data_IF_321553001129
#
_entry.id   IF_321553001129
#
_cell.length_a   1.000
_cell.length_b   1.000
_cell.length_c   1.000
_cell.angle_alpha   90.00
_cell.angle_beta   90.00
_cell.angle_gamma   90.00
#
_symmetry.space_group_name_H-M   'P 1'
#
loop_
_entity.id
_entity.type
_entity.pdbx_description
1 polymer ?
#
# COMPACT_ATOMS: atom_id res chain seq x y z
N UNK A 1 -1.27 13.44 24.92
CA UNK A 1 -0.25 12.77 23.81
C UNK A 1 0.24 11.86 24.05
N UNK A 2 0.62 10.63 22.87
CA UNK A 2 0.91 9.65 23.13
C UNK A 2 2.44 9.87 23.69
N UNK A 3 3.00 8.71 24.94
CA UNK A 3 4.01 8.83 25.51
C UNK A 3 5.25 9.15 24.40
N UNK A 4 5.34 8.37 23.60
CA UNK A 4 6.63 7.77 23.04
C UNK A 4 6.62 9.08 22.09
N UNK A 5 5.64 10.04 21.59
CA UNK A 5 6.11 11.57 20.38
C UNK A 5 6.49 12.41 21.75
N UNK A 6 5.86 12.39 22.99
CA UNK A 6 6.18 13.53 24.32
C UNK A 6 7.51 13.04 24.93
N UNK A 7 7.95 11.80 24.85
CA UNK A 7 9.45 11.51 25.36
C UNK A 7 10.01 11.80 24.32
N UNK A 8 10.44 11.82 23.42
CA UNK A 8 11.79 12.13 22.14
C UNK A 8 11.19 13.32 21.48
N UNK A 9 10.20 14.42 21.68
CA UNK A 9 9.93 15.69 21.71
C UNK A 9 9.57 15.71 20.27
N UNK A 10 8.80 14.44 19.31
CA UNK A 10 8.26 14.05 18.47
C UNK A 10 6.86 14.86 17.99
N UNK A 11 6.92 16.02 17.06
CA UNK A 11 5.43 16.60 16.78
C UNK A 11 4.81 15.75 15.71
N UNK A 12 3.70 15.18 15.57
CA UNK A 12 2.67 15.07 14.97
C UNK A 12 2.09 16.06 14.67
N UNK A 13 1.57 16.38 13.91
CA UNK A 13 0.55 17.27 13.02
C UNK A 13 -0.04 17.08 12.37
N UNK A 14 -1.61 17.32 12.25
CA UNK A 14 -2.12 17.24 11.08
C UNK A 14 -2.36 18.18 10.32
N UNK A 15 -2.18 18.05 8.80
CA UNK A 15 -2.45 19.26 7.39
C UNK A 15 -3.88 19.26 7.15
N UNK A 16 -3.73 20.81 7.44
CA UNK A 16 -5.06 21.57 7.36
C UNK A 16 -5.95 21.67 6.38
N UNK A 17 -5.50 20.93 5.08
CA UNK A 17 -6.29 20.97 3.85
C UNK A 17 -7.18 19.45 3.49
N UNK A 18 -6.13 18.60 3.61
CA UNK A 18 -6.19 17.32 3.57
C UNK A 18 -6.16 15.96 5.04
N UNK A 19 -6.16 16.46 6.02
CA UNK A 19 -6.50 15.92 7.36
C UNK A 19 -5.04 14.98 7.55
N UNK A 20 -3.75 14.86 6.92
CA UNK A 20 -3.16 13.65 7.01
C UNK A 20 -2.27 14.42 7.97
N UNK A 21 -2.00 12.91 8.47
CA UNK A 21 -1.11 13.48 10.18
C UNK A 21 0.53 12.96 9.59
N UNK A 22 1.18 14.03 10.23
CA UNK A 22 2.69 13.77 9.69
C UNK A 22 3.40 13.98 10.98
N UNK A 23 4.67 13.41 10.71
CA UNK A 23 5.62 13.19 11.52
C UNK A 23 6.95 13.46 11.11
N UNK A 24 8.07 14.13 11.21
CA UNK A 24 9.15 14.67 10.60
C UNK A 24 10.34 13.83 11.96
N UNK A 25 11.31 13.51 11.50
CA UNK A 25 11.94 12.65 12.56
C UNK A 25 13.59 12.40 11.65
N UNK A 26 14.94 12.51 11.96
CA UNK A 26 15.94 12.94 11.46
C UNK A 26 16.01 12.67 9.86
N UNK A 27 15.54 13.97 9.39
CA UNK A 27 14.64 14.36 8.06
C UNK A 27 13.89 13.47 7.31
N UNK A 28 13.21 12.17 7.87
CA UNK A 28 12.26 11.13 6.77
C UNK A 28 11.33 11.67 7.44
N UNK A 29 10.56 11.70 6.44
CA UNK A 29 9.02 12.13 6.63
C UNK A 29 7.69 10.91 6.05
N UNK A 30 7.20 10.76 7.75
CA UNK A 30 6.53 9.90 7.50
C UNK A 30 4.78 10.43 7.19
N UNK A 31 3.57 10.29 6.70
CA UNK A 31 2.67 10.42 6.07
C UNK A 31 2.17 9.09 7.12
N UNK A 32 0.36 9.34 7.38
CA UNK A 32 -0.62 8.60 7.33
C UNK A 32 -1.80 9.49 6.96
N UNK A 33 -3.19 8.70 6.39
CA UNK A 33 -4.41 9.60 6.52
C UNK A 33 -5.15 8.61 7.56
N UNK A 34 -5.98 8.87 8.72
CA UNK A 34 -7.01 8.70 9.05
C UNK A 34 -8.22 8.19 8.57
N UNK A 35 -8.16 6.87 8.61
CA UNK A 35 -9.84 6.04 7.76
C UNK A 35 -10.60 5.99 9.26
N UNK A 36 -10.36 5.70 10.08
CA UNK A 36 -11.67 4.97 11.28
C UNK A 36 -11.14 5.69 12.53
N UNK A 37 -11.98 6.36 13.38
CA UNK A 37 -12.27 6.82 14.64
C UNK A 37 -13.02 6.01 15.76
N UNK A 38 -12.80 5.38 16.77
CA UNK A 38 -13.33 5.00 17.92
C UNK A 38 -12.77 5.26 19.21
N UNK A 39 -13.99 5.34 20.00
CA UNK A 39 -14.25 5.18 21.45
C UNK A 39 -13.21 3.84 21.97
N UNK A 40 -12.70 3.68 22.84
CA UNK A 40 -11.95 2.81 23.56
C UNK A 40 -11.74 2.59 24.50
N UNK A 41 -11.83 2.07 25.72
CA UNK A 41 -11.27 2.25 26.71
C UNK A 41 -9.95 1.54 27.43
N UNK A 42 -8.98 1.73 26.39
CA UNK A 42 -7.56 0.86 26.53
C UNK A 42 -7.05 1.94 27.00
N UNK A 43 -5.51 1.61 27.44
CA UNK A 43 -4.77 2.74 27.52
C UNK A 43 -3.62 3.24 26.21
N UNK A 44 -3.35 4.08 26.57
CA UNK A 44 -2.59 4.72 25.24
C UNK A 44 -1.78 3.93 24.47
N UNK A 45 -1.23 3.91 23.62
CA UNK A 45 -0.66 2.57 22.93
C UNK A 45 -0.69 3.10 21.16
N UNK A 46 0.50 3.02 20.74
CA UNK A 46 0.91 2.83 19.07
C UNK A 46 1.41 1.41 18.82
N UNK A 47 0.65 0.76 17.74
CA UNK A 47 0.58 -0.32 16.91
C UNK A 47 1.14 0.02 15.27
N UNK A 48 2.18 -0.10 15.21
CA UNK A 48 2.32 -0.41 13.72
C UNK A 48 2.20 -1.80 13.15
N UNK A 49 1.57 -2.02 12.53
CA UNK A 49 1.44 -3.53 11.42
C UNK A 49 2.55 -3.84 10.38
N UNK A 50 2.23 -4.69 9.41
CA UNK A 50 3.66 -5.34 9.32
C UNK A 50 2.87 -4.61 7.58
N UNK A 51 1.33 -4.14 6.96
CA UNK A 51 1.37 -3.38 6.15
C UNK A 51 1.17 -1.78 5.97
N UNK A 52 1.96 -1.25 7.02
CA UNK A 52 2.62 -0.27 7.38
C UNK A 52 1.44 0.83 7.93
N UNK A 53 -0.04 -0.21 8.10
CA UNK A 53 -1.27 0.93 8.83
C UNK A 53 -0.44 1.02 10.10
N UNK A 54 -1.21 2.05 10.50
CA UNK A 54 -0.95 2.40 12.12
C UNK A 54 -2.15 2.34 13.08
N UNK A 55 -2.13 2.15 14.15
CA UNK A 55 -3.01 1.98 15.46
C UNK A 55 -2.48 2.96 16.40
N UNK A 56 -3.04 4.34 16.73
CA UNK A 56 -2.65 4.41 18.03
C UNK A 56 -4.03 5.28 18.67
N UNK A 57 -3.68 4.63 20.30
CA UNK A 57 -5.11 4.87 20.92
C UNK A 57 -4.36 6.40 22.16
N UNK A 58 -5.20 7.30 22.10
CA UNK A 58 -5.33 9.06 22.28
C UNK A 58 -5.40 8.35 23.66
N UNK A 59 -5.02 9.23 24.84
CA UNK A 59 -4.96 9.76 26.53
C UNK A 59 -6.69 9.78 26.25
N UNK A 60 -7.62 9.80 25.57
CA UNK A 60 -8.65 10.40 25.80
C UNK A 60 -9.17 9.10 25.04
N UNK A 61 -8.90 8.00 24.66
CA UNK A 61 -9.22 6.63 24.71
C UNK A 61 -10.17 6.44 23.76
N UNK A 62 -9.29 7.66 22.49
CA UNK A 62 -9.68 6.99 20.86
C UNK A 62 -8.84 6.36 20.35
N UNK A 63 -9.03 5.27 19.48
CA UNK A 63 -8.57 4.41 18.57
C UNK A 63 -8.80 4.90 17.67
N UNK A 64 -7.57 5.46 16.56
CA UNK A 64 -7.48 6.19 15.40
C UNK A 64 -6.62 4.98 14.67
N UNK A 65 -6.85 4.54 13.52
CA UNK A 65 -6.65 3.62 12.09
C UNK A 65 -6.36 4.51 11.31
N UNK A 66 -4.96 4.27 10.68
CA UNK A 66 -4.46 4.97 10.08
C UNK A 66 -3.53 4.15 8.76
N UNK A 67 -4.00 4.56 7.44
CA UNK A 67 -3.00 3.92 6.15
C UNK A 67 -1.86 5.12 5.53
N UNK A 68 -0.68 4.63 5.13
CA UNK A 68 0.47 4.88 4.57
C UNK A 68 -0.36 6.02 3.07
N UNK A 69 0.28 6.68 3.02
CA UNK A 69 -0.16 8.05 1.81
C UNK A 69 0.40 8.33 1.27
N UNK A 70 0.71 8.86 0.02
CA UNK A 70 1.13 9.77 -1.07
C UNK A 70 1.33 10.96 -0.66
N UNK A 71 2.33 11.57 0.24
CA UNK A 71 2.65 12.69 0.85
C UNK A 71 2.46 13.96 -0.04
N UNK A 72 2.99 14.15 -1.68
CA UNK A 72 2.46 14.92 -2.72
C UNK A 72 2.06 14.44 -4.10
N UNK A 73 0.07 14.35 -3.59
CA UNK A 73 -0.52 13.53 -4.24
C UNK A 73 -0.74 14.46 -5.78
N UNK A 74 -0.25 15.97 -5.38
CA UNK A 74 0.10 16.69 -6.97
C UNK A 74 1.11 16.70 -8.00
N UNK A 75 2.16 16.46 -6.91
CA UNK A 75 3.33 15.59 -7.93
C UNK A 75 3.19 14.45 -8.50
N UNK A 76 2.41 13.72 -7.77
CA UNK A 76 2.08 12.01 -8.46
C UNK A 76 1.61 12.11 -9.84
N UNK A 77 -0.31 13.36 -9.60
CA UNK A 77 -0.69 13.22 -10.63
C UNK A 77 -0.32 13.85 -11.77
N UNK A 78 0.90 15.26 -11.91
CA UNK A 78 1.29 15.51 -12.44
C UNK A 78 2.52 14.47 -13.54
N UNK A 79 3.13 13.74 -12.62
CA UNK A 79 3.55 12.53 -13.40
C UNK A 79 3.18 11.43 -13.62
N UNK A 80 1.79 11.31 -13.36
CA UNK A 80 0.71 10.76 -14.58
C UNK A 80 0.10 11.65 -15.51
N UNK A 81 0.09 12.34 -15.82
CA UNK A 81 -0.96 13.51 -16.53
C UNK A 81 -0.89 12.74 -17.98
N UNK A 82 0.15 12.30 -18.63
CA UNK A 82 0.16 11.69 -20.02
C UNK A 82 -0.50 10.71 -20.29
N UNK A 83 -1.07 9.80 -19.30
CA UNK A 83 -2.01 8.55 -19.29
C UNK A 83 -3.44 9.25 -19.25
N UNK A 84 -4.31 10.54 -18.62
CA UNK A 84 -5.37 11.12 -18.93
C UNK A 84 -5.93 10.22 -17.83
N UNK A 85 -5.67 9.91 -16.97
CA UNK A 85 -5.84 8.90 -15.78
C UNK A 85 -6.60 9.38 -14.67
N UNK A 86 -7.72 9.16 -14.28
CA UNK A 86 -7.99 9.31 -12.70
C UNK A 86 -7.07 8.59 -11.85
N UNK A 87 -7.19 9.55 -10.82
CA UNK A 87 -6.37 9.01 -9.76
C UNK A 87 -6.90 8.62 -8.34
N UNK A 88 -7.61 7.85 -7.79
CA UNK A 88 -8.51 7.48 -7.04
C UNK A 88 -7.95 6.96 -5.36
N UNK A 89 -8.05 7.63 -4.35
CA UNK A 89 -7.05 6.89 -3.04
C UNK A 89 -8.63 6.74 -2.30
N UNK A 90 -8.62 5.33 -2.36
CA UNK A 90 -9.53 4.51 -1.38
C UNK A 90 -9.49 4.63 -0.16
N UNK A 91 -10.05 4.59 1.14
CA UNK A 91 -10.48 4.37 2.23
C UNK A 91 -9.22 3.02 3.00
N UNK A 92 -9.35 2.45 2.41
CA UNK A 92 -7.64 1.33 2.81
C UNK A 92 -6.48 1.67 2.89
N UNK A 93 -6.12 3.06 1.87
CA UNK A 93 -5.24 3.24 1.62
C UNK A 93 -4.54 2.72 0.39
N UNK A 94 -5.30 2.11 -0.31
CA UNK A 94 -4.80 1.61 -1.65
C UNK A 94 -4.87 2.99 -2.92
N UNK A 95 -4.21 3.36 -3.41
CA UNK A 95 -3.93 4.25 -4.79
C UNK A 95 -4.62 3.48 -5.63
N UNK A 96 -5.69 3.39 -6.79
CA UNK A 96 -5.94 3.04 -7.88
C UNK A 96 -6.12 4.29 -8.73
N UNK A 97 -5.26 4.35 -9.86
CA UNK A 97 -5.31 4.38 -10.97
C UNK A 97 -6.10 3.95 -12.60
N UNK A 98 -6.89 4.69 -12.85
CA UNK A 98 -7.74 3.97 -14.19
C UNK A 98 -7.11 4.01 -15.48
N UNK A 99 -7.06 2.97 -16.61
CA UNK A 99 -6.29 2.90 -17.64
C UNK A 99 -7.47 2.49 -18.58
N UNK A 100 -7.34 2.78 -19.89
CA UNK A 100 -8.16 1.93 -21.13
C UNK A 100 -9.27 0.58 -20.46
N UNK A 101 -8.05 -0.26 -20.16
CA UNK A 101 -8.58 -1.57 -20.20
C UNK A 101 -9.00 -2.05 -18.74
N UNK A 102 -7.47 -1.47 -18.08
CA UNK A 102 -7.14 -1.62 -16.85
C UNK A 102 -7.49 -0.76 -15.82
N UNK A 103 -6.65 -1.00 -14.74
CA UNK A 103 -6.36 -0.07 -13.63
C UNK A 103 -5.13 -0.26 -13.22
N UNK A 104 -4.33 0.32 -12.54
CA UNK A 104 -3.21 0.59 -11.62
C UNK A 104 -3.37 0.45 -10.36
N UNK A 105 -3.01 -0.77 -9.00
CA UNK A 105 -2.89 -0.24 -8.10
C UNK A 105 -2.09 -0.73 -7.23
N UNK A 106 -1.90 0.33 -6.14
CA UNK A 106 -0.61 0.64 -5.43
C UNK A 106 -0.76 1.13 -3.61
N UNK A 107 0.32 0.80 -3.14
CA UNK A 107 0.08 1.65 -1.97
C UNK A 107 2.01 2.26 -1.68
N UNK A 108 1.40 3.73 -1.21
CA UNK A 108 2.24 4.35 -1.04
C UNK A 108 3.38 3.84 0.46
N UNK A 109 4.59 3.79 0.37
CA UNK A 109 5.31 3.85 1.41
C UNK A 109 5.00 4.96 2.85
N UNK A 110 4.63 4.84 3.91
CA UNK A 110 5.14 5.35 4.95
C UNK A 110 5.76 6.87 5.07
N UNK A 111 7.23 6.32 4.63
CA UNK A 111 8.01 7.46 4.66
C UNK A 111 8.59 8.07 3.12
N UNK A 112 8.99 9.10 3.13
CA UNK A 112 9.84 10.16 2.54
C UNK A 112 11.00 10.22 2.73
N UNK A 113 11.98 10.09 2.40
CA UNK A 113 13.47 10.24 2.37
C UNK A 113 13.79 11.39 1.71
N UNK A 114 14.68 12.30 2.13
CA UNK A 114 15.44 13.58 1.43
C UNK A 114 16.06 12.94 0.50
N UNK A 115 16.15 13.62 -0.82
CA UNK A 115 17.00 13.40 -2.16
C UNK A 115 17.83 14.09 -2.39
N UNK A 116 18.92 14.31 -3.05
CA UNK A 116 19.98 14.91 -3.86
C UNK A 116 19.05 16.26 -4.75
N UNK A 117 19.41 17.45 -4.69
CA UNK A 117 18.69 18.43 -5.26
C UNK A 117 19.03 18.64 -6.89
N UNK A 118 20.21 18.11 -7.39
CA UNK A 118 20.12 17.27 -8.27
C UNK A 118 19.31 15.97 -9.46
N UNK A 119 18.56 15.04 -8.37
CA UNK A 119 17.79 13.96 -8.49
C UNK A 119 16.28 15.20 -9.68
N UNK A 120 16.06 14.46 -11.01
CA UNK A 120 14.66 14.91 -11.79
C UNK A 120 13.72 14.36 -10.73
N UNK A 121 12.25 15.01 -11.00
CA UNK A 121 11.06 15.32 -10.70
C UNK A 121 10.42 14.37 -11.35
N UNK A 122 9.34 13.47 -10.51
CA UNK A 122 8.74 12.59 -11.44
C UNK A 122 8.35 11.23 -10.82
N UNK A 123 8.41 10.01 -11.40
CA UNK A 123 7.69 8.88 -11.15
C UNK A 123 9.00 8.08 -11.78
N UNK A 124 9.38 6.89 -11.10
CA UNK A 124 10.74 6.03 -11.67
C UNK A 124 10.80 5.11 -11.42
N UNK A 125 11.17 4.04 -12.20
CA UNK A 125 11.35 2.88 -11.63
C UNK A 125 12.13 2.69 -10.53
N UNK A 126 12.52 2.19 -9.06
CA UNK A 126 12.65 2.00 -7.99
C UNK A 126 14.00 1.19 -8.39
N UNK A 127 15.28 0.87 -7.39
CA UNK A 127 16.27 0.04 -7.42
C UNK A 127 15.79 -1.55 -7.03
N UNK A 128 14.44 -1.31 -6.46
CA UNK A 128 14.30 -3.32 -6.09
C UNK A 128 13.80 -3.71 -7.17
N UNK A 129 13.31 -3.00 -8.77
CA UNK A 129 12.76 -3.66 -9.72
C UNK A 129 11.27 -4.10 -9.92
N UNK A 130 10.60 -3.76 -8.48
CA UNK A 130 9.51 -4.11 -8.57
C UNK A 130 8.30 -2.71 -7.82
N UNK A 131 9.15 -1.83 -7.36
CA UNK A 131 8.20 -0.57 -6.69
C UNK A 131 8.74 0.78 -7.92
N UNK A 132 7.99 1.90 -7.95
CA UNK A 132 7.75 3.15 -8.53
C UNK A 132 8.34 3.86 -7.56
N UNK A 133 9.20 4.73 -7.65
CA UNK A 133 9.60 6.06 -6.83
C UNK A 133 9.26 7.50 -7.42
N UNK A 134 8.13 7.87 -6.36
CA UNK A 134 8.04 9.33 -6.56
C UNK A 134 9.26 10.42 -6.21
N UNK A 135 9.83 11.28 -6.72
CA UNK A 135 10.14 12.40 -6.39
C UNK A 135 9.07 13.52 -6.86
N UNK A 136 9.57 14.31 -5.72
CA UNK A 136 8.83 15.51 -5.58
C UNK A 136 9.41 16.78 -4.40
N UNK A 137 8.80 18.09 -4.49
CA UNK A 137 9.45 18.72 -3.71
C UNK A 137 8.28 18.73 -2.48
N UNK A 138 8.88 18.91 -1.02
CA UNK A 138 7.52 19.50 0.05
C UNK A 138 7.58 20.78 -0.11
N UNK A 139 6.83 21.20 1.11
CA UNK A 139 5.93 22.19 1.28
C UNK A 139 7.12 23.35 1.86
N UNK A 140 8.59 22.62 2.22
CA UNK A 140 10.05 23.31 2.74
C UNK A 140 11.02 23.91 1.65
N UNK A 141 10.45 23.23 0.71
CA UNK A 141 11.36 23.15 -0.55
C UNK A 141 12.21 21.97 -0.83
N UNK A 142 12.46 21.22 0.04
CA UNK A 142 13.35 20.25 0.46
C UNK A 142 12.51 19.04 -1.09
N UNK A 143 13.60 18.35 -1.75
CA UNK A 143 13.41 17.36 -2.12
C UNK A 143 13.42 16.29 -1.97
N UNK A 144 12.74 15.15 -1.99
CA UNK A 144 12.36 14.26 -1.46
C UNK A 144 12.06 13.06 -2.02
N UNK A 145 12.03 11.69 -1.63
CA UNK A 145 11.38 10.67 -2.57
C UNK A 145 10.95 9.57 -1.99
N UNK A 146 9.44 9.15 -2.08
CA UNK A 146 8.56 7.93 -1.65
C UNK A 146 8.31 6.81 -2.47
N UNK A 147 8.58 5.78 -1.86
CA UNK A 147 8.09 4.70 -3.00
C UNK A 147 6.41 4.09 -2.59
N UNK A 148 6.63 3.48 -3.74
CA UNK A 148 4.78 3.50 -3.93
C UNK A 148 5.26 2.01 -5.10
N UNK A 149 4.58 1.00 -3.39
CA UNK A 149 4.84 -0.56 -4.22
C UNK A 149 3.25 -1.10 -5.02
N UNK A 150 3.30 -2.18 -5.69
CA UNK A 150 2.42 -2.47 -6.36
C UNK A 150 1.68 -3.51 -5.39
N UNK A 151 0.44 -3.88 -4.88
CA UNK A 151 -0.10 -4.04 -3.80
C UNK A 151 -2.04 -5.03 -4.43
N UNK A 152 -2.05 -6.08 -3.48
CA UNK A 152 -3.22 -6.52 -3.54
C UNK A 152 -4.45 -5.96 -3.61
N UNK A 153 -5.22 -6.14 -4.70
CA UNK A 153 -6.57 -5.28 -5.58
C UNK A 153 -7.49 -5.45 -4.48
N UNK A 154 -7.63 -6.47 -3.60
CA UNK A 154 -8.80 -6.47 -2.86
C UNK A 154 -8.24 -7.51 -1.44
N UNK A 155 -7.34 -6.72 -0.60
CA UNK A 155 -6.60 -7.42 0.53
C UNK A 155 -7.48 -8.51 1.53
N UNK A 156 -9.01 -7.52 1.66
CA UNK A 156 -9.90 -8.45 2.27
C UNK A 156 -10.33 -9.68 2.03
N UNK A 157 -10.39 -9.81 0.69
CA UNK A 157 -11.14 -10.97 -0.17
C UNK A 157 -9.65 -11.80 -0.19
N UNK A 158 -8.40 -11.53 -0.08
CA UNK A 158 -7.12 -12.08 -0.26
C UNK A 158 -6.98 -12.76 1.21
N UNK A 159 -7.22 -12.03 2.22
CA UNK A 159 -7.40 -12.19 3.65
C UNK A 159 -8.66 -13.48 4.19
N UNK A 160 -9.70 -13.47 3.77
CA UNK A 160 -10.80 -14.27 3.63
C UNK A 160 -10.66 -15.46 3.01
N UNK A 161 -10.16 -15.56 1.74
CA UNK A 161 -9.47 -16.92 0.82
C UNK A 161 -8.08 -17.59 2.36
N UNK A 162 -7.06 -16.81 2.33
CA UNK A 162 -6.72 -17.56 3.68
C UNK A 162 -6.60 -17.97 4.80
N UNK A 163 -7.41 -16.90 5.66
CA UNK A 163 -8.63 -18.00 6.86
C UNK A 163 -8.91 -18.99 6.73
N UNK A 164 -9.33 -19.37 5.23
CA UNK A 164 -9.64 -21.19 5.34
C UNK A 164 -8.77 -21.86 5.16
N UNK A 165 -7.82 -21.38 5.32
CA UNK A 165 -6.49 -22.77 4.71
C UNK A 165 -5.74 -23.12 6.23
N UNK A 166 -5.35 -23.99 6.07
CA UNK A 166 -4.62 -25.05 7.31
C UNK A 166 -3.23 -23.80 7.77
N UNK A 167 -3.05 -23.30 9.02
CA UNK A 167 -1.30 -23.10 8.94
C UNK A 167 -1.30 -21.65 8.35
N UNK A 168 -2.04 -20.71 8.63
CA UNK A 168 -2.01 -19.23 7.99
C UNK A 168 -1.12 -18.25 8.33
N UNK A 169 -0.97 -17.44 7.94
CA UNK A 169 0.12 -16.25 8.46
C UNK A 169 -0.01 -15.66 6.43
N UNK A 170 -1.08 -15.09 6.18
CA UNK A 170 -1.22 -13.72 5.25
C UNK A 170 -0.61 -12.68 5.63
N UNK A 171 1.18 -12.55 4.93
CA UNK A 171 1.49 -11.31 5.33
C UNK A 171 1.84 -10.14 4.07
N UNK A 172 1.35 -8.87 4.41
CA UNK A 172 0.91 -7.88 3.65
C UNK A 172 1.78 -6.62 3.67
N UNK A 173 3.12 -6.79 3.66
CA UNK A 173 4.22 -5.97 3.70
C UNK A 173 4.08 -4.84 3.47
N UNK A 174 4.60 -3.48 4.44
CA UNK A 174 4.38 -2.39 4.02
C UNK A 174 5.55 -1.74 2.03
N UNK A 175 6.83 -3.31 2.14
CA UNK A 175 7.51 -3.00 1.07
C UNK A 175 6.39 -3.64 -0.48
N UNK A 176 5.31 -4.05 -0.32
CA UNK A 176 4.61 -4.33 -1.31
C UNK A 176 5.14 -6.06 -1.75
N UNK A 177 5.84 -6.42 -0.69
CA UNK A 177 5.57 -8.26 -1.18
C UNK A 177 4.42 -8.71 0.18
N UNK A 178 4.43 -10.07 -0.32
CA UNK A 178 3.17 -10.78 0.13
C UNK A 178 3.94 -12.02 0.30
N UNK A 179 3.52 -12.55 1.57
CA UNK A 179 3.62 -14.38 2.15
C UNK A 179 1.98 -14.45 2.25
N UNK A 180 1.67 -16.03 1.37
CA UNK A 180 0.29 -16.30 1.29
C UNK A 180 0.94 -18.07 1.15
N UNK A 181 -0.02 -18.49 2.11
CA UNK A 181 -0.15 -20.34 1.55
C UNK A 181 -1.16 -20.46 0.68
N UNK A 182 -0.85 -21.32 0.01
CA UNK A 182 -2.15 -21.99 -1.32
C UNK A 182 -1.44 -23.28 -1.37
N UNK A 183 -2.31 -24.17 -1.04
CA UNK A 183 -2.61 -25.71 -0.63
C UNK A 183 -1.39 -26.54 0.39
N UNK A 184 -1.59 -25.54 1.60
CA UNK A 184 -0.06 -26.28 2.24
C UNK A 184 0.94 -25.48 2.13
N UNK A 185 1.33 -24.90 0.94
CA UNK A 185 2.68 -24.43 0.65
C UNK A 185 2.88 -22.85 0.99
N UNK A 186 3.78 -22.35 1.77
CA UNK A 186 4.07 -20.77 1.79
C UNK A 186 4.94 -19.98 0.90
N UNK A 187 4.58 -19.00 -0.43
CA UNK A 187 4.61 -18.27 -1.46
C UNK A 187 4.89 -17.52 -0.72
N UNK A 188 6.27 -16.65 -1.67
CA UNK A 188 6.67 -15.08 -1.48
C UNK A 188 6.77 -14.50 -2.50
N UNK A 189 6.42 -13.43 -2.80
CA UNK A 189 5.99 -12.61 -3.84
C UNK A 189 5.45 -11.41 -3.71
N UNK A 190 5.70 -10.93 -5.26
CA UNK A 190 5.14 -9.38 -4.90
C UNK A 190 3.95 -9.40 -6.13
N UNK A 191 2.30 -8.55 -6.13
CA UNK A 191 1.75 -8.10 -7.27
C UNK A 191 2.34 -7.67 -7.97
N UNK A 192 1.80 -7.18 -9.25
CA UNK A 192 1.90 -6.55 -10.08
C UNK A 192 1.03 -5.23 -10.52
N UNK A 193 1.55 -4.25 -10.82
CA UNK A 193 0.09 -3.14 -10.44
C UNK A 193 -0.79 -3.35 -11.31
N UNK A 194 -0.81 -3.84 -12.50
CA UNK A 194 -1.94 -3.72 -13.33
C UNK A 194 -2.73 -4.88 -13.12
N UNK A 195 -4.44 -4.53 -12.70
CA UNK A 195 -5.37 -5.06 -12.63
C UNK A 195 -6.06 -5.11 -13.70
N UNK A 196 -6.21 -6.23 -14.80
CA UNK A 196 -7.34 -6.74 -15.99
C UNK A 196 -8.40 -6.45 -14.92
N UNK A 197 -9.38 -5.68 -16.01
CA UNK A 197 -10.71 -6.02 -15.57
C UNK A 197 -11.41 -7.04 -16.28
N UNK A 198 -12.72 -7.47 -15.46
CA UNK A 198 -13.24 -8.65 -15.85
C UNK A 198 -13.91 -8.32 -17.17
N UNK A 199 -13.79 -9.57 -18.21
CA UNK A 199 -14.46 -9.62 -19.47
C UNK A 199 -15.67 -10.01 -19.74
N UNK A 200 -16.80 -8.84 -19.75
CA UNK A 200 -18.51 -9.05 -20.03
C UNK A 200 -18.78 -9.33 -18.49
N UNK A 201 -18.34 -8.93 -17.43
CA UNK A 201 -18.85 -8.89 -16.05
C UNK A 201 -18.93 -10.33 -15.40
N UNK A 202 -18.02 -11.48 -16.04
CA UNK A 202 -17.89 -12.76 -15.76
C UNK A 202 -17.35 -12.63 -13.85
N UNK A 203 -17.87 -13.34 -13.17
CA UNK A 203 -17.21 -13.56 -11.49
C UNK A 203 -16.86 -15.00 -11.59
N UNK A 204 -16.02 -15.32 -10.47
CA UNK A 204 -15.52 -16.65 -10.14
C UNK A 204 -16.84 -17.34 -9.29
N UNK A 205 -16.68 -19.12 -9.76
CA UNK A 205 -17.65 -19.47 -9.29
C UNK A 205 -17.40 -19.64 -8.13
N UNK A 206 -18.82 -19.00 -7.01
CA UNK A 206 -19.07 -18.70 -5.47
C UNK A 206 -18.18 -17.30 -4.95
N UNK A 207 -18.17 -16.63 -5.41
CA UNK A 207 -17.33 -14.98 -5.21
C UNK A 207 -16.05 -15.49 -4.11
N UNK A 208 -15.43 -16.50 -4.72
CA UNK A 208 -14.07 -16.69 -4.15
C UNK A 208 -13.05 -16.43 -5.09
N UNK A 209 -12.09 -15.80 -4.47
CA UNK A 209 -10.92 -16.05 -4.91
C UNK A 209 -10.57 -17.41 -5.78
N UNK A 210 -9.62 -17.13 -6.64
CA UNK A 210 -9.34 -18.15 -7.57
C UNK A 210 -7.76 -18.13 -7.78
N UNK A 211 -6.95 -19.22 -7.60
CA UNK A 211 -5.11 -18.59 -7.38
C UNK A 211 -5.25 -19.54 -8.97
N UNK A 212 -4.61 -19.28 -10.24
CA UNK A 212 -4.10 -20.38 -11.39
C UNK A 212 -2.27 -20.09 -11.63
N UNK A 213 -1.61 -21.27 -11.30
CA UNK A 213 -0.35 -20.89 -11.37
C UNK A 213 0.35 -20.93 -12.83
N UNK A 214 1.43 -19.96 -12.29
CA UNK A 214 1.99 -19.61 -13.74
C UNK A 214 3.21 -20.37 -14.01
N UNK A 215 3.89 -21.32 -14.89
CA UNK A 215 4.68 -21.96 -15.12
C UNK A 215 5.80 -21.35 -15.85
N UNK A 216 7.04 -21.65 -15.86
CA UNK A 216 7.98 -21.55 -16.62
C UNK A 216 8.88 -22.35 -16.81
N UNK A 217 9.28 -23.18 -18.25
CA UNK A 217 10.08 -24.33 -17.99
C UNK A 217 9.75 -25.12 -17.05
N UNK A 218 8.26 -25.17 -16.24
CA UNK A 218 8.13 -26.76 -15.60
C UNK A 218 8.26 -26.48 -13.90
N UNK A 219 8.88 -24.57 -13.43
CA UNK A 219 8.78 -24.10 -12.44
C UNK A 219 7.73 -23.04 -12.09
N UNK A 220 6.47 -22.97 -11.34
CA UNK A 220 6.05 -22.03 -10.94
C UNK A 220 6.64 -20.94 -10.84
N UNK A 221 6.41 -19.72 -11.26
CA UNK A 221 7.04 -18.66 -10.93
C UNK A 221 5.65 -17.48 -10.35
N UNK A 222 4.59 -17.32 -10.58
CA UNK A 222 3.69 -16.85 -10.11
C UNK A 222 2.33 -17.44 -9.86
N UNK A 223 1.13 -16.62 -9.99
CA UNK A 223 0.12 -16.86 -10.06
C UNK A 223 -0.73 -15.60 -10.64
N UNK A 224 -1.89 -16.37 -11.61
CA UNK A 224 -3.30 -14.91 -11.69
C UNK A 224 -4.16 -15.47 -10.28
N UNK A 225 -4.09 -14.33 -9.73
CA UNK A 225 -5.29 -14.10 -8.56
C UNK A 225 -6.74 -13.27 -9.48
N UNK A 226 -7.28 -14.29 -9.53
CA UNK A 226 -8.50 -13.68 -10.03
C UNK A 226 -9.66 -13.54 -8.77
N UNK A 227 -9.76 -12.39 -8.59
CA UNK A 227 -10.78 -11.72 -7.32
C UNK A 227 -12.32 -12.11 -7.93
N UNK A 228 -13.34 -12.24 -6.77
CA UNK A 228 -14.57 -12.32 -6.52
C UNK A 228 -15.15 -11.47 -7.66
N UNK A 229 -14.80 -10.38 -8.46
CA UNK A 229 -15.67 -9.05 -8.97
C UNK A 229 -15.04 -9.66 -10.45
N UNK A 230 -14.18 -10.38 -10.55
CA UNK A 230 -13.90 -11.46 -12.00
C UNK A 230 -12.34 -10.63 -12.70
N UNK A 231 -12.38 -9.56 -12.15
CA UNK A 231 -10.75 -9.04 -12.11
C UNK A 231 -9.65 -9.79 -11.84
N UNK A 232 -8.20 -9.46 -12.32
CA UNK A 232 -7.17 -10.37 -12.67
C UNK A 232 -5.84 -9.62 -12.26
N UNK A 233 -5.23 -9.86 -11.35
CA UNK A 233 -3.98 -9.58 -10.89
C UNK A 233 -2.75 -10.45 -11.02
N UNK A 234 -1.55 -10.53 -10.97
CA UNK A 234 -0.66 -11.38 -11.52
C UNK A 234 -0.07 -11.24 -10.11
N UNK A 235 0.93 -12.25 -9.54
CA UNK A 235 1.41 -12.39 -8.05
C UNK A 235 2.57 -13.33 -8.50
N UNK A 236 4.01 -12.15 -8.65
CA UNK A 236 5.35 -12.77 -9.48
C UNK A 236 6.01 -13.50 -8.02
N UNK A 237 6.43 -14.53 -8.17
CA UNK A 237 7.21 -14.98 -6.77
C UNK A 237 8.72 -14.64 -7.23
N UNK A 238 9.56 -13.88 -6.29
CA UNK A 238 10.71 -13.86 -5.60
C UNK A 238 11.19 -14.80 -5.12
N UNK A 239 12.78 -14.98 -6.19
CA UNK A 239 13.74 -16.04 -5.52
C UNK A 239 14.62 -15.70 -3.71
N UNK A 240 13.61 -16.27 -2.92
CA UNK A 240 15.16 -15.75 -1.23
C UNK A 240 16.22 -16.12 -1.33
#
# INVERSE_FOLDING_TARGET
ELPELKNNHWQLTQHPKNGQLRLTFEGINYAVLPVRVRLQAKPTQFTANPDGSLIFVTTLGREIFTHPIVQNISALCQALAALKSEVVWQDNGILSVTLQESRAVARADIAAHPVSNKEPLGLFPAKNGHSLRLVFVDETGQKRQQLIHPFCAYPEALSDYQADQDGTDLDLANDGTVSLTIEGKRYHGVFDYIVHLSQDGEKTKNDQIVLTPISENGKTVGFTVTYPTGETQMLRLIDR
#
